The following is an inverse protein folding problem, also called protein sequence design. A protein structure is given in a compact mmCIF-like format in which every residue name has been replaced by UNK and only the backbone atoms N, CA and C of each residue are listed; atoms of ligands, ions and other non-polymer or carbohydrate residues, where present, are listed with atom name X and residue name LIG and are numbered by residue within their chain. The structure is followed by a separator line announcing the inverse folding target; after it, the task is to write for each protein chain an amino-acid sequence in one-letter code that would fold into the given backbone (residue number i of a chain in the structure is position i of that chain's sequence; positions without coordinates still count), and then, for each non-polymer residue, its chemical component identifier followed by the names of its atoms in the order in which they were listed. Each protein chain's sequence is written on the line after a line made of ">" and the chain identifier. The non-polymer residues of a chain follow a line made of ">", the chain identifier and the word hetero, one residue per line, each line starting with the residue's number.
data_IF_895541717914
#
_entry.id   IF_895541717914
#
_cell.length_a   1.000
_cell.length_b   1.000
_cell.length_c   1.000
_cell.angle_alpha   90.00
_cell.angle_beta   90.00
_cell.angle_gamma   90.00
#
_symmetry.space_group_name_H-M   'P 1'
#
loop_
_entity.id
_entity.type
_entity.pdbx_description
1 polymer ?
#
# COMPACT_ATOMS: atom_id res chain seq x y z
N UNK A 1 59.76 -6.60 1.96
CA UNK A 1 58.59 -7.12 2.46
C UNK A 1 57.46 -6.92 3.67
N UNK A 2 58.06 -5.22 4.35
CA UNK A 2 56.82 -5.29 5.43
C UNK A 2 55.82 -4.59 5.07
N UNK A 3 55.85 -3.54 4.30
CA UNK A 3 55.08 -2.91 3.49
C UNK A 3 53.88 -3.36 2.77
N UNK A 4 53.93 -4.47 1.92
CA UNK A 4 53.26 -4.89 1.31
C UNK A 4 52.04 -5.76 1.89
N UNK A 5 52.07 -6.66 2.82
CA UNK A 5 50.58 -6.89 3.89
C UNK A 5 49.73 -5.75 4.00
N UNK A 6 50.64 -4.68 4.55
CA UNK A 6 49.83 -2.80 4.83
C UNK A 6 48.63 -2.57 3.74
N UNK A 7 49.38 -2.49 2.49
CA UNK A 7 48.54 -2.24 1.34
C UNK A 7 47.60 -3.24 1.25
N UNK A 8 48.11 -4.85 0.59
CA UNK A 8 46.66 -5.16 1.00
C UNK A 8 45.89 -5.22 1.93
N UNK A 9 46.12 -5.15 3.16
CA UNK A 9 45.22 -5.08 4.52
C UNK A 9 44.35 -3.49 4.08
N UNK A 10 44.51 -2.52 3.36
CA UNK A 10 43.92 -1.00 2.70
C UNK A 10 43.04 -0.90 2.28
N UNK A 11 43.57 -2.01 0.65
CA UNK A 11 42.39 -2.34 -0.05
C UNK A 11 41.42 -3.18 0.31
N UNK A 12 41.69 -4.35 0.91
CA UNK A 12 40.35 -5.09 1.73
C UNK A 12 39.42 -4.14 2.69
N UNK A 13 39.98 -3.27 3.54
CA UNK A 13 39.23 -2.87 4.17
C UNK A 13 38.15 -1.77 3.11
N UNK A 14 38.77 -0.70 1.93
CA UNK A 14 38.68 -0.22 1.00
C UNK A 14 37.38 -1.34 0.16
N UNK A 15 37.30 -2.16 -0.22
CA UNK A 15 36.74 -3.50 -0.67
C UNK A 15 35.25 -3.57 0.17
N UNK A 16 35.63 -4.33 1.51
CA UNK A 16 34.87 -4.19 2.42
C UNK A 16 33.65 -2.96 3.09
N UNK A 17 34.10 -2.15 2.64
CA UNK A 17 33.51 -0.63 2.56
C UNK A 17 32.50 -0.30 1.42
N UNK A 18 32.81 -1.18 0.20
CA UNK A 18 32.42 -0.54 -0.80
C UNK A 18 31.26 -1.56 -0.78
N UNK A 19 31.45 -2.78 -0.68
CA UNK A 19 30.20 -3.90 -0.62
C UNK A 19 29.23 -3.55 0.35
N UNK A 20 29.79 -3.16 2.04
CA UNK A 20 28.60 -3.00 2.40
C UNK A 20 28.15 -1.82 2.68
N UNK A 21 28.85 -0.88 1.77
CA UNK A 21 27.68 0.65 1.23
C UNK A 21 27.30 0.37 -0.01
N UNK A 22 27.61 -0.16 -1.05
CA UNK A 22 26.95 -0.62 -2.73
C UNK A 22 25.80 -1.72 -2.29
N UNK A 23 25.95 -3.17 -1.79
CA UNK A 23 24.88 -4.39 -1.40
C UNK A 23 24.83 -4.55 -0.14
N UNK A 24 25.26 -4.01 0.81
CA UNK A 24 24.29 -4.48 1.88
C UNK A 24 23.38 -3.76 2.22
N UNK A 25 23.67 -2.17 2.57
CA UNK A 25 22.80 -1.35 2.70
C UNK A 25 21.17 -1.45 1.45
N UNK A 26 21.53 -1.29 0.87
CA UNK A 26 20.65 -1.61 0.00
C UNK A 26 19.20 -2.83 0.27
N UNK A 27 20.19 -3.68 -0.04
CA UNK A 27 19.49 -5.01 0.64
C UNK A 27 18.75 -4.98 2.01
N UNK A 28 19.38 -4.21 2.93
CA UNK A 28 18.60 -4.45 4.02
C UNK A 28 17.45 -3.38 4.23
N UNK A 29 17.57 -2.19 3.35
CA UNK A 29 16.19 -1.42 3.18
C UNK A 29 15.32 -2.00 2.80
N UNK A 30 15.75 -2.81 1.37
CA UNK A 30 14.57 -3.68 0.96
C UNK A 30 13.92 -4.66 1.76
N UNK A 31 14.99 -5.34 2.31
CA UNK A 31 14.24 -6.27 3.24
C UNK A 31 13.43 -5.47 4.60
N UNK A 32 13.70 -4.67 5.14
CA UNK A 32 12.97 -3.91 6.14
C UNK A 32 11.59 -3.39 5.78
N UNK A 33 11.55 -3.19 4.32
CA UNK A 33 10.41 -2.72 4.03
C UNK A 33 9.36 -3.89 3.14
N UNK A 34 10.28 -5.01 2.84
CA UNK A 34 9.36 -6.06 2.77
C UNK A 34 8.68 -6.68 4.38
N UNK A 35 9.26 -6.54 5.31
CA UNK A 35 8.49 -6.89 6.58
C UNK A 35 7.83 -6.08 7.15
N UNK A 36 7.84 -4.56 7.11
CA UNK A 36 6.91 -4.36 6.95
C UNK A 36 5.30 -4.28 5.81
N UNK A 37 5.64 -4.51 5.09
CA UNK A 37 4.54 -5.28 3.78
C UNK A 37 4.01 -6.15 4.67
N UNK A 38 4.63 -7.35 5.16
CA UNK A 38 4.62 -9.03 5.79
C UNK A 38 3.39 -8.55 7.17
N UNK A 39 3.74 -7.46 7.43
CA UNK A 39 3.46 -7.31 8.57
C UNK A 39 1.86 -6.80 9.11
N UNK A 40 1.61 -6.05 7.64
CA UNK A 40 0.55 -5.52 7.25
C UNK A 40 -0.65 -6.38 6.99
N UNK A 41 0.08 -7.43 6.00
CA UNK A 41 -0.62 -8.42 5.56
C UNK A 41 -1.37 -9.22 6.42
N UNK A 42 -0.49 -9.62 7.51
CA UNK A 42 -0.69 -10.66 8.64
C UNK A 42 -1.78 -9.94 9.84
N UNK A 43 -2.05 -8.63 9.75
CA UNK A 43 -2.78 -7.90 10.29
C UNK A 43 -4.43 -7.84 9.68
N UNK A 44 -3.88 -7.93 8.60
CA UNK A 44 -5.50 -8.23 7.68
C UNK A 44 -5.78 -9.82 7.58
N UNK A 45 -5.30 -10.36 7.79
CA UNK A 45 -5.56 -12.13 8.28
C UNK A 45 -6.06 -12.15 9.65
N UNK A 46 -5.74 -11.53 10.51
CA UNK A 46 -6.24 -11.20 12.10
C UNK A 46 -7.65 -10.26 12.15
N UNK A 47 -7.66 -9.73 11.41
CA UNK A 47 -9.00 -8.43 11.55
C UNK A 47 -10.36 -9.41 11.53
N UNK A 48 -11.12 -9.05 12.11
CA UNK A 48 -12.50 -9.18 11.83
C UNK A 48 -13.11 -8.13 10.48
N UNK A 49 -13.64 -8.83 9.40
CA UNK A 49 -14.49 -8.08 8.36
C UNK A 49 -15.23 -8.28 8.32
N UNK A 50 -15.77 -6.73 7.35
CA UNK A 50 -16.72 -6.11 7.85
C UNK A 50 -16.86 -4.49 8.93
N UNK A 51 -17.84 -3.60 8.31
CA UNK A 51 -17.80 -2.64 9.25
C UNK A 51 -19.32 -2.54 8.93
N UNK A 52 -20.32 -1.45 10.73
CA UNK A 52 -21.73 -1.59 10.18
C UNK A 52 -21.56 -0.33 9.51
N UNK A 53 -23.04 -0.18 8.92
CA UNK A 53 -23.51 0.63 7.58
C UNK A 53 -23.08 2.40 7.58
N UNK A 54 -22.59 2.52 8.41
CA UNK A 54 -21.86 4.13 8.74
C UNK A 54 -20.47 4.40 7.28
N UNK A 55 -20.74 5.62 6.77
CA UNK A 55 -19.58 5.95 6.03
C UNK A 55 -18.09 6.04 6.87
N UNK A 56 -17.20 5.37 6.16
CA UNK A 56 -15.75 5.49 7.08
C UNK A 56 -14.87 6.70 6.35
N UNK A 57 -14.53 7.71 6.80
CA UNK A 57 -13.63 8.78 5.60
C UNK A 57 -12.07 8.66 5.94
N UNK A 58 -11.77 8.59 5.45
CA UNK A 58 -9.87 8.53 5.25
C UNK A 58 -9.34 9.76 4.49
N UNK A 59 -8.28 10.27 4.93
CA UNK A 59 -7.29 11.33 4.42
C UNK A 59 -6.91 10.34 2.98
N UNK A 60 -7.25 11.07 1.71
CA UNK A 60 -6.69 10.82 0.51
C UNK A 60 -5.66 9.97 0.74
N UNK A 61 -4.04 10.67 0.91
CA UNK A 61 -2.94 10.85 1.17
C UNK A 61 -2.36 8.97 1.85
N UNK A 62 -3.27 8.36 2.47
CA UNK A 62 -3.31 7.13 3.23
C UNK A 62 -3.48 5.98 2.52
N UNK A 63 -4.40 5.80 1.21
CA UNK A 63 -4.99 5.27 0.46
C UNK A 63 -4.54 5.20 -0.58
N UNK A 64 -3.66 6.57 -1.38
CA UNK A 64 -2.90 6.77 -2.48
C UNK A 64 -1.85 7.23 -2.31
N UNK A 65 -1.10 6.72 -3.12
CA UNK A 65 0.21 7.55 -3.10
C UNK A 65 0.95 7.97 -4.73
N UNK A 66 0.94 9.02 -4.41
CA UNK A 66 0.60 10.04 -6.19
C UNK A 66 -0.81 9.96 -6.68
N UNK A 67 -0.80 8.71 -7.64
CA UNK A 67 -2.28 8.36 -8.11
C UNK A 67 -2.34 7.03 -8.02
N UNK A 68 -1.96 5.80 -7.66
CA UNK A 68 -2.11 4.52 -7.65
C UNK A 68 -2.48 3.89 -5.53
N UNK A 69 -3.12 3.49 -5.66
CA UNK A 69 -3.75 2.74 -4.78
C UNK A 69 -2.26 2.44 -4.16
N UNK A 70 -1.64 2.43 -2.27
CA UNK A 70 -1.21 2.76 -1.98
C UNK A 70 -1.05 1.29 -1.70
N UNK A 71 0.34 -0.18 -0.93
CA UNK A 71 0.19 -1.07 -0.41
C UNK A 71 -0.92 -0.92 1.10
N UNK A 72 -0.95 0.39 1.72
CA UNK A 72 -1.54 0.07 2.61
C UNK A 72 -3.05 0.55 2.33
N UNK A 73 -3.75 1.22 1.35
CA UNK A 73 -5.02 0.98 1.19
C UNK A 73 -5.38 -0.35 -0.10
N UNK A 74 -4.78 -0.79 -0.38
CA UNK A 74 -5.00 -2.43 -0.91
C UNK A 74 -5.47 -3.26 0.46
N UNK A 75 -4.25 -3.28 1.75
CA UNK A 75 -4.65 -3.88 2.80
C UNK A 75 -6.01 -3.30 3.71
N UNK A 76 -6.03 -2.41 3.13
CA UNK A 76 -7.41 -1.62 4.51
C UNK A 76 -8.80 -2.16 3.39
N UNK A 77 -8.65 -2.09 2.06
CA UNK A 77 -9.54 -2.33 1.03
C UNK A 77 -9.69 -4.01 1.81
N UNK A 78 -9.18 -5.11 1.91
CA UNK A 78 -9.53 -6.37 1.89
C UNK A 78 -9.25 -6.75 3.72
N UNK A 79 -9.14 -5.50 4.46
CA UNK A 79 -9.44 -5.97 5.80
C UNK A 79 -10.96 -5.70 6.04
N UNK A 80 -11.65 -4.43 4.92
CA UNK A 80 -12.90 -3.89 5.33
C UNK A 80 -13.70 -4.44 4.90
N UNK A 81 -13.63 -4.77 3.38
CA UNK A 81 -14.43 -4.90 2.46
C UNK A 81 -14.90 -6.44 2.60
N UNK A 82 -15.95 -6.57 2.74
CA UNK A 82 -16.85 -8.37 2.91
C UNK A 82 -17.44 -8.17 1.95
N UNK A 83 -17.39 -9.41 1.37
CA UNK A 83 -18.64 -9.79 0.13
C UNK A 83 -20.21 -10.38 0.50
N UNK A 84 -20.29 -10.18 2.05
CA UNK A 84 -21.43 -10.86 2.62
C UNK A 84 -21.92 -9.50 2.95
N UNK A 85 -21.89 -8.20 2.03
CA UNK A 85 -22.96 -7.31 1.55
C UNK A 85 -22.88 -7.05 0.34
N UNK A 86 -24.34 -6.72 0.28
CA UNK A 86 -24.75 -6.73 -1.15
C UNK A 86 -24.79 -5.34 -1.82
N UNK A 87 -24.31 -3.96 -1.67
CA UNK A 87 -24.22 -2.65 -2.12
C UNK A 87 -23.11 -2.03 -1.37
N UNK A 88 -22.16 -1.52 -2.40
CA UNK A 88 -20.98 -1.07 -2.17
C UNK A 88 -20.86 0.17 -2.83
N UNK A 89 -20.90 1.65 -2.11
CA UNK A 89 -20.88 2.91 -2.26
C UNK A 89 -19.28 3.19 -2.60
N UNK A 90 -18.65 4.07 -3.18
CA UNK A 90 -16.72 4.51 -3.17
C UNK A 90 -17.34 6.04 -3.15
N UNK A 91 -16.96 6.89 -2.34
CA UNK A 91 -16.89 8.11 -2.81
C UNK A 91 -15.18 9.01 -2.74
N UNK A 92 -14.58 9.29 -3.68
CA UNK A 92 -13.50 9.89 -4.35
C UNK A 92 -13.55 11.15 -4.99
N UNK A 93 -12.91 12.08 -3.81
CA UNK A 93 -12.84 13.56 -3.88
C UNK A 93 -10.72 14.17 -4.26
N UNK A 94 -10.60 14.32 -5.20
CA UNK A 94 -9.36 14.40 -5.16
C UNK A 94 -8.65 15.01 -6.89
N UNK A 95 -7.49 15.59 -6.87
CA UNK A 95 -6.56 15.92 -7.96
C UNK A 95 -6.53 14.56 -8.08
N UNK A 96 -6.56 14.16 -9.90
CA UNK A 96 -6.58 12.96 -10.19
C UNK A 96 -7.81 11.92 -9.80
N UNK A 97 -9.07 11.91 -9.53
CA UNK A 97 -9.68 11.16 -8.97
C UNK A 97 -10.47 9.93 -9.70
N UNK A 98 -10.81 10.29 -11.02
CA UNK A 98 -10.57 9.36 -12.15
C UNK A 98 -9.92 8.24 -12.02
N UNK A 99 -8.42 8.24 -12.03
CA UNK A 99 -6.88 7.85 -12.61
C UNK A 99 -6.99 6.99 -10.51
N UNK A 100 -7.68 7.51 -9.66
CA UNK A 100 -7.61 6.99 -8.59
C UNK A 100 -8.56 6.28 -8.57
N UNK A 101 -9.81 6.26 -9.03
CA UNK A 101 -11.12 5.37 -8.77
C UNK A 101 -11.02 4.32 -9.65
N UNK A 102 -10.04 4.52 -10.64
CA UNK A 102 -9.54 3.05 -11.65
C UNK A 102 -8.85 2.12 -11.34
N UNK A 103 -8.14 2.51 -10.42
CA UNK A 103 -6.67 1.69 -9.78
C UNK A 103 -7.53 1.46 -8.48
N UNK A 104 -8.63 1.82 -8.29
CA UNK A 104 -9.59 1.01 -6.91
C UNK A 104 -10.60 -0.12 -7.59
N UNK A 105 -10.90 0.52 -8.73
CA UNK A 105 -11.99 -0.79 -9.33
C UNK A 105 -11.15 -1.97 -9.86
N UNK A 106 -9.92 -1.63 -10.87
CA UNK A 106 -8.81 -2.54 -11.09
C UNK A 106 -8.82 -3.53 -9.79
N UNK A 107 -8.08 -3.35 -8.87
CA UNK A 107 -7.86 -3.98 -7.86
C UNK A 107 -9.19 -4.49 -7.26
N UNK A 108 -9.94 -4.54 -6.86
CA UNK A 108 -11.74 -4.86 -6.37
C UNK A 108 -11.78 -6.08 -7.33
N UNK A 109 -11.81 -5.85 -8.90
CA UNK A 109 -11.34 -6.92 -9.39
C UNK A 109 -10.74 -7.72 -9.67
N UNK A 110 -9.64 -7.89 -9.32
CA UNK A 110 -8.46 -8.38 -9.06
C UNK A 110 -8.52 -9.27 -7.64
N UNK A 111 -9.25 -8.67 -6.81
CA UNK A 111 -9.84 -9.33 -5.52
C UNK A 111 -10.44 -10.29 -5.83
N UNK A 112 -11.43 -10.40 -6.97
CA UNK A 112 -12.81 -10.84 -6.84
C UNK A 112 -14.08 -9.81 -6.18
N UNK A 113 -13.75 -8.78 -5.73
CA UNK A 113 -14.79 -8.38 -4.34
C UNK A 113 -15.77 -7.90 -5.36
N UNK A 114 -16.97 -9.01 -5.38
CA UNK A 114 -18.18 -8.43 -6.69
C UNK A 114 -19.01 -8.34 -5.65
N UNK A 115 -20.04 -6.86 -6.22
CA UNK A 115 -21.24 -6.63 -5.13
C UNK A 115 -22.25 -6.58 -6.37
N UNK A 116 -23.89 -7.04 -6.07
CA UNK A 116 -24.70 -6.60 -6.64
C UNK A 116 -25.29 -5.27 -7.32
N UNK A 117 -24.54 -4.41 -6.48
CA UNK A 117 -24.78 -3.05 -6.53
C UNK A 117 -23.52 -2.38 -5.93
N UNK A 118 -22.92 -1.91 -7.42
CA UNK A 118 -21.59 -0.81 -6.72
C UNK A 118 -21.66 0.58 -7.49
N UNK A 119 -21.81 1.46 -6.03
CA UNK A 119 -21.71 2.58 -7.36
C UNK A 119 -19.99 3.27 -6.53
N UNK A 120 -19.92 4.35 -7.77
CA UNK A 120 -18.70 5.46 -7.63
C UNK A 120 -18.39 5.99 -7.93
N UNK A 121 -18.45 7.19 -6.87
CA UNK A 121 -18.89 9.03 -7.15
C UNK A 121 -17.71 9.43 -7.13
N UNK A 122 -17.37 10.14 -8.18
CA UNK A 122 -15.84 10.57 -8.61
C UNK A 122 -16.40 12.35 -8.55
N UNK A 123 -15.43 12.76 -7.96
CA UNK A 123 -15.57 14.39 -8.07
C UNK A 123 -13.87 14.87 -7.95
N UNK A 124 -13.55 15.44 -8.81
CA UNK A 124 -12.54 16.25 -9.50
C UNK A 124 -12.85 17.64 -8.47
N UNK A 125 -11.57 18.20 -8.61
CA UNK A 125 -10.97 19.33 -7.76
C UNK A 125 -12.00 20.37 -6.34
N UNK A 126 -11.74 18.95 -5.92
CA UNK A 126 -12.52 18.67 -4.39
C UNK A 126 -11.26 18.41 -3.08
N UNK A 127 -12.05 18.77 -1.85
CA UNK A 127 -10.87 18.29 -0.68
C UNK A 127 -10.85 17.02 -1.00
N UNK A 128 -9.66 16.63 -0.50
CA UNK A 128 -8.65 15.11 -0.83
C UNK A 128 -9.98 14.20 0.15
N UNK A 129 -10.14 13.61 -0.14
CA UNK A 129 -11.02 12.34 0.77
C UNK A 129 -11.53 11.23 -0.26
N UNK A 130 -11.41 10.19 0.58
CA UNK A 130 -11.70 8.68 0.35
C UNK A 130 -12.79 8.19 1.18
N UNK A 131 -14.11 7.89 1.04
CA UNK A 131 -15.35 7.07 1.52
C UNK A 131 -15.51 6.27 1.15
N UNK A 132 -16.30 5.47 1.80
CA UNK A 132 -16.77 3.99 1.62
C UNK A 132 -17.85 3.96 2.45
N UNK A 133 -18.71 3.01 2.00
CA UNK A 133 -20.01 2.49 2.95
C UNK A 133 -20.10 1.08 2.03
N UNK A 134 -20.64 0.35 2.89
CA UNK A 134 -21.28 -1.05 3.03
C UNK A 134 -22.76 -1.57 3.35
N UNK A 135 -23.43 -1.58 2.50
CA UNK A 135 -25.09 -2.03 3.00
C UNK A 135 -25.21 -3.69 2.55
N UNK A 136 -25.80 -4.29 3.89
CA UNK A 136 -26.09 -5.61 3.95
C UNK A 136 -27.37 -6.02 2.86
#
# INVERSE_FOLDING_TARGET
>A
MKYLGWIISIVLIIVIYYTYKTQYVPIKTDLDKLEEEIAMWENVLKGEKGMDGTRDRFAIDRFFRDDRLSPYGEVEILRKFDQNYTELEIYISAPHAITRATDVIAFLADQKLVYENFTCYVVIDSIERFEYKLVK
#
